data_IF_154819634407
#
_entry.id   IF_154819634407
#
_cell.length_a   1.000
_cell.length_b   1.000
_cell.length_c   1.000
_cell.angle_alpha   90.00
_cell.angle_beta   90.00
_cell.angle_gamma   90.00
#
_symmetry.space_group_name_H-M   'P 1'
#
loop_
_entity.id
_entity.type
_entity.pdbx_description
1 polymer ?
#
# COMPACT_ATOMS: atom_id res chain seq x y z
N UNK A 1 6.07 14.32 -8.34
CA UNK A 1 6.33 13.11 -8.94
C UNK A 1 4.93 12.61 -8.72
N UNK A 2 4.66 11.71 -9.50
CA UNK A 2 3.04 10.93 -9.65
C UNK A 2 3.74 9.47 -8.91
N UNK A 3 2.86 9.05 -7.79
CA UNK A 3 2.73 7.55 -7.81
C UNK A 3 2.53 7.16 -8.87
N UNK A 4 2.39 5.69 -8.37
CA UNK A 4 2.81 4.43 -9.62
C UNK A 4 2.13 3.13 -8.94
N UNK A 5 1.43 2.39 -9.45
CA UNK A 5 0.77 1.09 -9.25
C UNK A 5 2.17 0.31 -8.44
N UNK A 6 2.20 -0.42 -7.30
CA UNK A 6 3.14 -0.69 -6.64
C UNK A 6 3.72 -0.32 -5.97
N UNK A 7 4.41 1.12 -5.78
CA UNK A 7 5.08 1.56 -5.30
C UNK A 7 4.35 2.09 -3.92
N UNK A 8 5.50 2.10 -2.51
CA UNK A 8 5.15 2.55 -1.38
C UNK A 8 5.22 3.77 -1.54
N UNK A 9 4.69 4.66 -0.66
CA UNK A 9 4.77 5.90 -0.18
C UNK A 9 4.33 6.77 1.19
N UNK A 10 4.86 7.40 1.39
CA UNK A 10 4.67 8.07 2.52
C UNK A 10 3.38 8.88 2.62
N UNK A 11 2.15 8.49 3.16
CA UNK A 11 1.37 9.26 3.54
C UNK A 11 1.06 9.92 4.47
N UNK A 12 1.26 11.43 4.36
CA UNK A 12 0.99 12.20 5.41
C UNK A 12 -0.09 13.42 5.99
N UNK A 13 -0.85 13.23 6.51
CA UNK A 13 -2.24 13.81 6.97
C UNK A 13 -1.69 14.47 7.98
N UNK A 14 -2.31 15.87 8.00
CA UNK A 14 -2.06 17.34 9.05
C UNK A 14 -2.84 16.42 10.56
N UNK A 15 -1.84 16.78 11.33
CA UNK A 15 -2.02 16.07 12.90
C UNK A 15 -1.99 14.46 13.17
N UNK A 16 -1.57 13.88 12.16
CA UNK A 16 -1.56 12.48 11.87
C UNK A 16 0.08 12.15 11.90
N UNK A 17 0.22 10.64 12.61
CA UNK A 17 1.51 10.43 12.39
C UNK A 17 1.39 9.77 10.84
N UNK A 18 2.67 10.20 9.77
CA UNK A 18 3.11 9.68 8.72
C UNK A 18 3.04 8.43 8.41
N UNK A 19 2.32 7.21 7.64
CA UNK A 19 2.57 6.03 7.41
C UNK A 19 2.47 5.77 5.94
N UNK A 20 2.98 4.47 5.81
CA UNK A 20 3.60 3.81 4.47
C UNK A 20 2.33 3.42 3.97
N UNK A 21 2.06 3.65 3.02
CA UNK A 21 1.00 2.92 2.15
C UNK A 21 1.24 2.33 0.87
N UNK A 22 0.66 1.52 0.02
CA UNK A 22 0.67 1.44 -1.29
C UNK A 22 0.06 1.02 -1.99
N UNK A 23 0.39 1.57 -3.60
CA UNK A 23 -0.15 2.59 -4.43
C UNK A 23 -0.93 0.97 -5.29
N UNK A 24 -2.19 0.94 -5.29
CA UNK A 24 -2.70 -0.29 -5.42
C UNK A 24 -3.64 0.35 -6.73
N UNK A 25 -3.67 1.41 -7.08
CA UNK A 25 -4.75 1.68 -7.93
C UNK A 25 -3.50 1.74 -9.34
N UNK A 26 -4.43 1.00 -10.60
CA UNK A 26 -3.91 1.04 -12.17
C UNK A 26 -3.23 2.58 -12.42
N UNK A 27 -1.77 2.14 -13.05
CA UNK A 27 -1.12 3.44 -12.77
C UNK A 27 -1.92 5.07 -14.18
N UNK A 28 -2.59 4.52 -14.91
CA UNK A 28 -3.35 5.05 -16.09
C UNK A 28 -4.30 5.61 -15.56
N UNK A 29 -4.86 5.22 -14.10
CA UNK A 29 -5.78 6.10 -13.28
C UNK A 29 -5.35 7.18 -12.29
N UNK A 30 -4.48 6.92 -12.30
CA UNK A 30 -3.31 7.49 -11.24
C UNK A 30 -3.35 9.34 -11.58
N UNK A 31 -2.72 9.45 -12.29
CA UNK A 31 -2.54 11.03 -13.04
C UNK A 31 -3.83 11.36 -13.17
N UNK A 32 -5.13 11.26 -13.70
CA UNK A 32 -6.47 11.82 -13.50
C UNK A 32 -7.40 11.68 -12.24
N UNK A 33 -6.92 11.26 -11.21
CA UNK A 33 -7.19 11.20 -10.16
C UNK A 33 -7.38 12.05 -9.10
N UNK A 34 -7.71 12.92 -8.22
CA UNK A 34 -7.48 13.45 -7.20
C UNK A 34 -7.40 12.32 -5.59
N UNK A 35 -8.14 10.85 -5.65
CA UNK A 35 -7.93 10.31 -5.02
C UNK A 35 -7.59 9.24 -5.40
N UNK A 36 -6.68 8.12 -5.33
CA UNK A 36 -6.46 7.09 -5.36
C UNK A 36 -6.32 5.83 -4.45
N UNK A 37 -6.53 4.42 -4.77
CA UNK A 37 -6.76 3.43 -4.30
C UNK A 37 -5.86 3.27 -3.39
N UNK A 38 -5.19 3.23 -2.14
CA UNK A 38 -4.15 2.31 -1.74
C UNK A 38 -4.32 1.72 -0.40
N UNK A 39 -3.23 0.68 -0.20
CA UNK A 39 -3.24 -0.16 1.64
C UNK A 39 -2.50 0.75 2.35
N UNK A 40 -3.30 0.51 3.20
CA UNK A 40 -2.21 0.80 4.39
C UNK A 40 -1.52 0.01 5.13
N UNK A 41 -0.41 0.17 5.88
CA UNK A 41 0.15 -0.86 6.76
C UNK A 41 0.48 -0.33 8.09
N UNK A 42 0.68 -1.33 9.02
CA UNK A 42 0.68 -1.54 10.60
C UNK A 42 1.33 -2.47 10.61
N UNK A 43 2.30 -1.76 11.70
CA UNK A 43 3.27 -2.76 12.58
C UNK A 43 2.87 -3.31 13.73
N UNK A 44 1.67 -3.30 14.42
CA UNK A 44 1.07 -3.58 15.24
C UNK A 44 0.03 -5.29 15.04
N UNK A 45 0.22 -5.71 16.08
CA UNK A 45 -0.92 -7.23 16.02
C UNK A 45 -0.19 -7.54 14.20
N UNK A 46 0.84 -7.43 13.94
CA UNK A 46 1.17 -8.10 12.62
C UNK A 46 0.92 -9.59 12.90
N UNK A 47 0.14 -10.31 12.44
CA UNK A 47 -0.54 -11.79 12.06
C UNK A 47 -0.23 -12.10 10.67
N UNK A 48 0.33 -13.54 10.50
CA UNK A 48 -0.08 -14.21 9.51
C UNK A 48 -1.22 -14.72 9.12
N UNK A 49 -2.42 -13.56 8.21
CA UNK A 49 -3.70 -13.83 8.10
C UNK A 49 -3.91 -13.59 6.59
N UNK A 50 -4.39 -14.32 5.90
CA UNK A 50 -4.75 -14.43 4.39
C UNK A 50 -4.77 -13.12 3.76
N UNK A 51 -5.44 -11.40 4.43
CA UNK A 51 -5.42 -10.51 4.00
C UNK A 51 -4.49 -9.58 4.57
N UNK A 52 -3.39 -9.86 5.44
CA UNK A 52 -2.26 -9.31 5.38
C UNK A 52 -1.15 -9.82 4.27
N UNK A 53 -0.53 -8.67 3.65
CA UNK A 53 1.48 -9.06 3.12
C UNK A 53 2.08 -8.41 3.98
N UNK A 54 3.00 -9.33 4.54
CA UNK A 54 4.26 -8.81 4.91
C UNK A 54 5.47 -8.05 4.19
N UNK A 55 5.85 -6.95 4.36
CA UNK A 55 6.88 -6.39 3.61
C UNK A 55 8.02 -6.29 4.67
N UNK A 56 9.56 -5.90 4.49
CA UNK A 56 10.83 -5.75 4.90
C UNK A 56 11.22 -5.09 4.51
N UNK A 57 12.57 -5.47 5.18
CA UNK A 57 14.23 -4.50 4.04
C UNK A 57 14.32 -5.35 2.74
N UNK A 58 13.88 -6.74 2.54
CA UNK A 58 14.28 -7.40 1.58
C UNK A 58 13.58 -6.41 0.30
N UNK A 59 12.39 -5.76 1.13
CA UNK A 59 11.56 -4.84 -0.05
C UNK A 59 11.62 -3.69 -0.33
N UNK A 60 12.52 -3.15 0.98
CA UNK A 60 13.03 -1.93 0.89
C UNK A 60 13.00 -0.78 1.74
N UNK A 61 12.09 -1.73 2.70
CA UNK A 61 11.43 -0.86 3.67
C UNK A 61 12.41 -0.47 4.74
N UNK A 62 12.26 0.32 5.95
CA UNK A 62 13.29 0.44 6.71
C UNK A 62 12.70 -0.46 8.01
N UNK A 63 11.73 -0.93 7.87
CA UNK A 63 11.19 -1.92 9.10
C UNK A 63 9.87 -2.70 8.84
N UNK A 64 10.45 -4.30 9.25
CA UNK A 64 8.97 -4.81 8.88
C UNK A 64 7.90 -4.57 9.24
N UNK A 65 6.39 -3.93 8.38
CA UNK A 65 5.25 -3.98 8.60
C UNK A 65 4.27 -4.86 7.54
N UNK A 66 3.04 -5.29 7.79
CA UNK A 66 2.28 -5.81 7.18
C UNK A 66 0.96 -4.85 6.60
N UNK A 67 1.35 -5.23 5.02
CA UNK A 67 0.16 -4.40 4.22
C UNK A 67 -1.49 -5.21 4.41
N UNK A 68 -2.40 -4.21 4.91
CA UNK A 68 -3.57 -4.57 5.38
C UNK A 68 -4.95 -4.13 4.59
N UNK A 69 -5.02 -5.52 3.40
CA UNK A 69 -5.71 -5.20 2.08
C UNK A 69 -7.48 -5.15 2.66
N UNK A 70 -7.69 -5.54 3.93
CA UNK A 70 -9.13 -5.36 4.69
C UNK A 70 -9.33 -3.51 4.54
N UNK A 71 -8.10 -2.73 5.03
CA UNK A 71 -8.57 -1.44 5.35
C UNK A 71 -8.10 -0.55 4.02
N UNK A 72 -8.25 -1.11 2.58
CA UNK A 72 -7.58 -0.27 1.42
C UNK A 72 -8.55 0.87 1.52
N UNK A 73 -8.43 1.83 0.73
CA UNK A 73 -8.95 2.98 1.16
C UNK A 73 -8.40 4.12 0.10
N UNK A 74 -9.46 4.97 -0.09
CA UNK A 74 -8.88 6.07 -1.43
C UNK A 74 -8.32 6.96 -1.09
N UNK A 75 -6.83 7.42 -0.83
CA UNK A 75 -6.32 8.48 -0.17
C UNK A 75 -6.04 9.71 -1.13
N UNK A 76 -6.05 11.00 -0.81
CA UNK A 76 -5.76 12.42 -1.18
C UNK A 76 -4.38 12.07 -2.02
N UNK A 77 -3.88 12.08 -3.66
CA UNK A 77 -2.59 11.86 -4.18
C UNK A 77 -1.75 13.10 -3.68
N UNK A 78 -2.23 14.19 -3.15
CA UNK A 78 -1.17 15.12 -2.89
C UNK A 78 -0.65 15.28 -1.12
N UNK A 79 -1.37 14.12 -0.86
CA UNK A 79 -0.75 13.41 0.93
C UNK A 79 0.45 12.80 0.59
N UNK A 80 0.82 11.97 -0.66
CA UNK A 80 1.66 10.87 -0.63
C UNK A 80 3.11 11.86 -1.61
N UNK A 81 3.86 11.65 -0.46
CA UNK A 81 4.74 13.04 -0.28
C UNK A 81 6.79 12.27 -0.61
N UNK A 82 6.53 11.30 -0.19
CA UNK A 82 7.90 10.50 -0.66
C UNK A 82 7.40 8.84 -0.95
N UNK A 83 8.38 8.58 -2.03
CA UNK A 83 8.46 7.08 -2.48
C UNK A 83 9.17 6.34 -1.61
N UNK A 84 9.25 5.63 -0.89
CA UNK A 84 9.66 4.73 -0.45
C UNK A 84 10.26 3.00 -0.80
N UNK A 85 9.74 2.88 -1.67
CA UNK A 85 10.35 1.75 -2.65
C UNK A 85 9.58 1.17 -3.93
N UNK A 86 9.65 -0.22 -4.10
CA UNK A 86 8.71 -0.32 -5.39
C UNK A 86 8.60 -1.25 -4.85
N UNK A 87 7.66 -2.55 -4.92
CA UNK A 87 7.33 -3.82 -4.68
C UNK A 87 7.25 -4.79 -6.14
N UNK A 88 8.28 -5.99 -6.42
CA UNK A 88 8.83 -6.53 -7.04
C UNK A 88 7.11 -7.27 -7.50
N UNK A 89 7.22 -8.14 -8.77
CA UNK A 89 6.05 -8.82 -9.48
C UNK A 89 5.42 -9.66 -8.50
N UNK A 90 6.46 -10.61 -7.52
CA UNK A 90 6.26 -11.23 -7.01
C UNK A 90 5.13 -11.39 -5.31
N UNK A 91 5.71 -9.66 -4.76
CA UNK A 91 4.95 -9.05 -3.82
C UNK A 91 3.70 -8.67 -4.20
N UNK A 92 3.91 -8.13 -5.10
CA UNK A 92 2.72 -7.78 -6.20
C UNK A 92 1.24 -9.22 -6.14
N UNK A 93 2.05 -10.25 -6.58
CA UNK A 93 0.90 -11.25 -6.66
C UNK A 93 0.60 -11.63 -5.64
N UNK A 94 1.24 -11.86 -4.40
CA UNK A 94 0.22 -11.86 -3.10
C UNK A 94 -0.45 -11.16 -2.66
N UNK A 95 0.14 -9.67 -3.16
CA UNK A 95 -1.39 -8.61 -2.70
C UNK A 95 -2.40 -8.99 -3.54
N UNK A 96 -2.64 -9.27 -4.58
CA UNK A 96 -3.30 -9.51 -5.32
C UNK A 96 -4.34 -10.51 -4.58
N UNK A 97 -3.49 -11.46 -4.59
CA UNK A 97 -4.71 -12.51 -3.85
C UNK A 97 -5.41 -11.83 -2.33
N UNK A 98 -4.20 -11.72 -2.04
CA UNK A 98 -5.36 -11.08 -0.30
C UNK A 98 -6.07 -10.12 -0.18
N UNK A 99 -6.12 -9.59 -1.35
CA UNK A 99 -6.92 -8.46 -1.97
C UNK A 99 -8.48 -9.26 -2.64
N UNK A 100 -7.96 -10.25 -2.91
CA UNK A 100 -9.25 -10.99 -3.45
C UNK A 100 -9.68 -12.23 -2.19
N UNK A 101 -9.23 -12.16 -1.34
CA UNK A 101 -9.59 -12.69 -0.03
C UNK A 101 -10.48 -11.61 0.53
N UNK A 102 -9.92 -10.43 0.43
CA UNK A 102 -10.66 -9.53 1.45
C UNK A 102 -11.92 -8.73 1.05
N UNK A 103 -11.76 -8.85 -0.34
CA UNK A 103 -13.21 -8.32 -1.52
C UNK A 103 -13.98 -9.71 -1.75
N UNK A 104 -13.51 -11.13 -1.91
CA UNK A 104 -14.05 -12.20 -1.96
C UNK A 104 -14.77 -12.16 -3.87
N UNK A 105 -13.89 -11.75 -4.26
CA UNK A 105 -13.44 -11.60 -5.66
C UNK A 105 -12.67 -13.11 -6.26
N UNK A 106 -12.22 -13.50 -5.74
CA UNK A 106 -11.77 -15.11 -6.06
C UNK A 106 -12.43 -16.22 -6.63
#
# INVERSE_FOLDING_TARGET
>A
MIPARGEVWLHERPKRKARPVLVLLRSEAVESLNRILVVPTTTEGMRRIPTHVWIDEDDGMREPCALTLDETFAARKDLLTHRITVLGAEKMHEVCLALAVATSCS
#
